data_IF_133688314345
#
_entry.id   IF_133688314345
#
_cell.length_a   1.000
_cell.length_b   1.000
_cell.length_c   1.000
_cell.angle_alpha   90.00
_cell.angle_beta   90.00
_cell.angle_gamma   90.00
#
_symmetry.space_group_name_H-M   'P 1'
#
loop_
_entity.id
_entity.type
_entity.pdbx_description
1 polymer ?
#
# COMPACT_ATOMS: atom_id res chain seq x y z
N UNK A 1 7.54 21.17 6.62
CA UNK A 1 7.56 20.05 6.07
C UNK A 1 7.08 19.25 5.62
N UNK A 2 7.70 17.90 5.12
CA UNK A 2 6.29 16.73 4.27
C UNK A 2 6.70 15.44 4.74
N UNK A 3 6.32 14.98 4.43
CA UNK A 3 6.29 13.39 4.56
C UNK A 3 4.62 12.75 3.80
N UNK A 4 5.86 11.63 3.04
CA UNK A 4 4.71 10.90 2.34
C UNK A 4 4.93 9.77 2.74
N UNK A 5 3.78 9.45 2.51
CA UNK A 5 3.17 7.61 2.46
C UNK A 5 3.84 6.81 0.80
N UNK A 6 4.24 5.97 0.69
CA UNK A 6 4.19 5.40 -0.17
C UNK A 6 4.02 4.18 -0.19
N UNK A 7 3.38 3.41 -1.19
CA UNK A 7 2.83 1.84 -1.07
C UNK A 7 3.88 1.01 -2.22
N UNK A 8 5.40 1.30 -2.19
CA UNK A 8 6.00 0.50 -3.34
C UNK A 8 5.93 -0.89 -2.75
N UNK A 9 6.23 -0.59 -1.32
CA UNK A 9 6.59 -2.44 -0.87
C UNK A 9 5.27 -3.25 -0.96
N UNK A 10 3.62 -2.66 -0.98
CA UNK A 10 3.09 -3.50 -1.54
C UNK A 10 3.10 -4.34 -2.73
N UNK A 11 3.18 -3.77 -4.05
CA UNK A 11 3.73 -3.87 -5.15
C UNK A 11 4.44 -4.97 -5.63
N UNK A 12 5.49 -5.33 -4.29
CA UNK A 12 6.96 -5.84 -4.35
C UNK A 12 6.11 -7.43 -3.70
N UNK A 13 5.09 -7.00 -2.64
CA UNK A 13 4.83 -8.22 -1.63
C UNK A 13 3.83 -8.62 -2.44
N UNK A 14 2.91 -8.16 -3.25
CA UNK A 14 1.77 -8.93 -4.30
C UNK A 14 2.69 -9.97 -4.87
N UNK A 15 3.78 -9.46 -5.67
CA UNK A 15 4.30 -9.80 -6.84
C UNK A 15 5.12 -11.51 -6.29
N UNK A 16 5.58 -11.36 -4.91
CA UNK A 16 6.50 -11.98 -4.14
C UNK A 16 5.25 -13.53 -3.70
N UNK A 17 3.78 -12.73 -3.37
CA UNK A 17 3.04 -13.89 -2.72
C UNK A 17 2.14 -14.07 -4.31
N UNK A 18 2.03 -13.75 -5.51
CA UNK A 18 1.63 -14.17 -6.68
C UNK A 18 0.40 -13.98 -6.92
N UNK A 19 0.47 -12.71 -6.10
CA UNK A 19 -1.25 -12.28 -6.34
C UNK A 19 -1.10 -10.71 -7.00
N UNK A 20 -2.26 -11.02 -8.13
CA UNK A 20 -2.22 -9.74 -9.20
C UNK A 20 -3.00 -8.43 -8.44
N UNK A 21 -2.77 -7.28 -9.40
CA UNK A 21 -4.29 -6.59 -9.01
C UNK A 21 -5.46 -6.67 -8.85
N UNK A 22 -5.92 -7.29 -10.43
CA UNK A 22 -6.96 -8.38 -11.09
C UNK A 22 -7.48 -9.43 -10.06
N UNK A 23 -6.68 -10.06 -9.72
CA UNK A 23 -7.26 -11.12 -8.13
C UNK A 23 -7.61 -10.48 -7.30
N UNK A 24 -7.01 -9.49 -6.84
CA UNK A 24 -7.36 -8.74 -5.54
C UNK A 24 -8.98 -7.80 -5.90
N UNK A 25 -9.13 -7.31 -7.24
CA UNK A 25 -10.84 -7.23 -7.14
C UNK A 25 -11.46 -8.17 -7.42
N UNK A 26 -11.05 -9.32 -8.40
CA UNK A 26 -12.04 -10.57 -8.56
C UNK A 26 -12.14 -11.22 -7.43
N UNK A 27 -10.73 -11.70 -6.22
CA UNK A 27 -11.31 -12.70 -5.51
C UNK A 27 -11.61 -12.45 -4.31
N UNK A 28 -11.35 -10.84 -4.37
CA UNK A 28 -11.32 -10.35 -2.98
C UNK A 28 -11.83 -9.07 -2.54
N UNK A 29 -12.86 -8.80 -3.59
CA UNK A 29 -13.47 -7.51 -4.01
C UNK A 29 -13.22 -6.49 -3.86
N UNK A 30 -11.98 -6.03 -4.16
CA UNK A 30 -11.21 -5.01 -3.35
C UNK A 30 -11.27 -4.00 -4.79
N UNK A 31 -12.12 -2.62 -4.42
CA UNK A 31 -12.57 -1.71 -5.46
C UNK A 31 -11.06 -1.02 -6.16
N UNK A 32 -12.35 -0.77 -7.90
CA UNK A 32 -10.64 0.03 -8.08
C UNK A 32 -10.19 1.20 -7.86
N UNK A 33 -11.32 1.79 -7.17
CA UNK A 33 -11.02 3.05 -6.54
C UNK A 33 -9.91 2.67 -5.64
N UNK A 34 -9.81 2.23 -4.92
CA UNK A 34 -8.72 1.90 -3.45
C UNK A 34 -7.92 1.41 -4.58
N UNK A 35 -7.97 0.76 -5.57
CA UNK A 35 -6.12 0.17 -6.16
C UNK A 35 -5.85 1.26 -6.91
N UNK A 36 -6.61 2.70 -7.46
CA UNK A 36 -6.09 3.76 -8.35
C UNK A 36 -5.65 4.44 -7.37
N UNK A 37 -6.02 4.90 -5.81
CA UNK A 37 -5.56 5.07 -4.93
C UNK A 37 -4.02 4.53 -4.18
N UNK A 38 -4.10 3.61 -4.31
CA UNK A 38 -2.78 2.90 -4.05
C UNK A 38 -1.67 3.14 -4.86
N UNK A 39 -2.48 3.18 -6.13
CA UNK A 39 -1.47 3.29 -7.61
C UNK A 39 -0.70 4.79 -7.49
N UNK A 40 -1.76 5.91 -7.08
CA UNK A 40 -1.15 7.34 -6.97
C UNK A 40 -0.65 7.71 -5.43
N UNK A 41 -0.37 6.95 -4.21
CA UNK A 41 0.22 7.09 -3.41
C UNK A 41 -1.03 7.95 -2.06
N UNK A 42 -2.33 7.95 -2.60
CA UNK A 42 -3.40 8.68 -1.99
C UNK A 42 -3.41 7.92 -0.56
N UNK A 43 -3.82 8.70 -0.08
CA UNK A 43 -4.81 7.73 1.38
C UNK A 43 -5.75 6.95 1.05
N UNK A 44 -5.32 5.70 1.90
CA UNK A 44 -6.59 4.54 2.41
C UNK A 44 -6.92 4.43 3.46
N UNK A 45 -7.50 3.99 4.09
CA UNK A 45 -8.31 3.46 5.32
C UNK A 45 -7.45 2.93 6.25
N UNK A 46 -7.15 2.47 7.73
CA UNK A 46 -6.69 1.55 7.90
C UNK A 46 -7.44 0.23 8.29
N UNK A 47 -8.47 0.41 8.13
CA UNK A 47 -9.38 -0.60 7.72
C UNK A 47 -9.03 -1.42 6.43
N UNK A 48 -8.92 -0.60 5.25
CA UNK A 48 -8.09 -0.97 3.95
C UNK A 48 -6.90 -1.78 4.26
N UNK A 49 -5.79 -0.75 4.85
CA UNK A 49 -5.05 -1.67 4.99
C UNK A 49 -4.84 -2.75 5.52
N UNK A 50 -5.75 -2.97 6.83
CA UNK A 50 -5.84 -4.40 7.89
C UNK A 50 -6.26 -5.58 6.64
N UNK A 51 -7.20 -5.51 5.74
CA UNK A 51 -7.98 -6.05 4.89
C UNK A 51 -6.01 -6.23 3.70
N UNK A 52 -5.42 -6.07 3.48
CA UNK A 52 -4.27 -5.59 2.72
C UNK A 52 -3.42 -7.02 3.39
N UNK A 53 -3.18 -6.64 4.61
CA UNK A 53 -2.36 -7.51 5.67
C UNK A 53 -2.87 -8.67 5.61
N UNK A 54 -3.88 -8.97 5.76
CA UNK A 54 -4.62 -10.23 6.01
C UNK A 54 -5.01 -11.15 4.45
N UNK A 55 -5.30 -10.29 3.63
CA UNK A 55 -5.14 -11.15 2.09
C UNK A 55 -3.66 -11.62 1.38
N UNK A 56 -3.22 -10.75 2.14
CA UNK A 56 -1.14 -11.24 1.33
C UNK A 56 -0.76 -11.95 2.80
N UNK A 57 -1.03 -11.83 4.18
CA UNK A 57 -0.08 -12.54 4.98
C UNK A 57 0.52 -11.64 5.42
N UNK A 58 0.74 -10.57 5.52
CA UNK A 58 2.19 -9.79 5.37
C UNK A 58 1.78 -8.65 6.88
N UNK A 59 2.92 -7.90 6.84
CA UNK A 59 2.61 -6.81 8.02
C UNK A 59 2.59 -5.50 7.15
N UNK A 60 2.22 -4.35 8.16
CA UNK A 60 2.17 -3.26 7.66
C UNK A 60 3.27 -3.19 6.91
N UNK A 61 4.29 -2.89 7.25
CA UNK A 61 5.69 -2.91 6.77
C UNK A 61 6.13 -3.53 4.96
N UNK A 62 4.87 -4.36 4.92
CA UNK A 62 4.85 -5.36 3.51
C UNK A 62 4.27 -4.46 2.62
N UNK A 63 3.39 -3.46 3.29
CA UNK A 63 2.60 -2.51 2.32
C UNK A 63 2.98 -1.39 1.72
N UNK A 64 3.87 -0.41 2.93
CA UNK A 64 4.03 0.51 3.14
C UNK A 64 4.95 1.57 3.38
N UNK A 65 5.50 2.58 3.10
CA UNK A 65 6.71 3.01 4.15
C UNK A 65 6.11 4.44 4.09
N UNK A 66 7.57 5.28 5.32
CA UNK A 66 7.33 6.53 5.33
C UNK A 66 8.68 7.31 4.88
N UNK A 67 8.43 8.38 4.20
CA UNK A 67 9.90 8.72 3.57
C UNK A 67 9.71 10.30 3.94
N UNK A 68 10.39 10.56 4.93
CA UNK A 68 10.39 11.92 5.67
C UNK A 68 11.11 12.50 4.76
N UNK A 69 11.01 14.17 4.86
CA UNK A 69 11.15 15.25 3.88
C UNK A 69 12.86 15.51 4.42
N UNK A 70 13.52 15.04 3.61
CA UNK A 70 15.19 15.36 4.22
C UNK A 70 15.31 17.11 3.94
N UNK A 71 14.81 17.37 2.78
CA UNK A 71 15.37 18.42 3.03
C UNK A 71 15.27 19.28 4.08
N UNK A 72 14.32 18.82 5.21
CA UNK A 72 14.29 19.64 6.02
C UNK A 72 14.89 19.75 7.37
N UNK A 73 15.91 18.60 7.19
CA UNK A 73 16.06 18.29 8.58
C UNK A 73 17.11 19.31 9.03
N UNK A 74 17.68 19.85 8.91
CA UNK A 74 18.93 20.61 9.07
C UNK A 74 18.26 21.19 10.24
N UNK A 75 16.97 20.35 10.47
CA UNK A 75 17.17 21.04 12.64
C UNK A 75 17.54 21.07 13.34
#
# INVERSE_FOLDING_TARGET
MVFIIVYDPLWETMKRKGISTYALIKNYSFSRGTLDSLKQNRNISTATLNDLCNILQCNVEDILRHIPDETKNDA
#
